data_IF_258608228354
#
_entry.id   IF_258608228354
#
_cell.length_a   1.000
_cell.length_b   1.000
_cell.length_c   1.000
_cell.angle_alpha   90.00
_cell.angle_beta   90.00
_cell.angle_gamma   90.00
#
_symmetry.space_group_name_H-M   'P 1'
#
loop_
_entity.id
_entity.type
_entity.pdbx_description
1 polymer ?
#
# COMPACT_ATOMS: atom_id res chain seq x y z
N UNK A 1 5.89 38.61 16.71
CA UNK A 1 6.61 37.63 16.86
C UNK A 1 6.28 36.31 16.70
N UNK A 2 4.56 36.33 16.40
CA UNK A 2 4.78 34.62 16.02
C UNK A 2 4.23 34.66 13.86
N UNK A 3 4.62 35.54 13.35
CA UNK A 3 4.28 35.69 11.85
C UNK A 3 6.06 35.19 11.35
N UNK A 4 7.13 35.18 12.56
CA UNK A 4 8.65 34.89 12.03
C UNK A 4 8.54 33.23 11.80
N UNK A 5 7.94 32.19 12.63
CA UNK A 5 8.24 30.87 13.25
C UNK A 5 7.37 30.24 12.16
N UNK A 6 6.02 30.63 11.12
CA UNK A 6 5.75 30.20 10.37
C UNK A 6 6.30 30.37 8.98
N UNK A 7 6.71 31.56 8.73
CA UNK A 7 7.81 31.73 7.55
C UNK A 7 9.31 31.15 7.63
N UNK A 8 9.73 30.58 9.19
CA UNK A 8 10.82 29.97 8.94
C UNK A 8 10.82 28.06 9.33
N UNK A 9 9.72 28.07 9.21
CA UNK A 9 9.08 26.38 8.99
C UNK A 9 8.96 26.44 7.17
N UNK A 10 8.60 27.56 6.35
CA UNK A 10 8.69 27.71 5.42
C UNK A 10 10.19 27.17 4.47
N UNK A 11 11.04 28.30 5.47
CA UNK A 11 12.30 28.52 4.98
C UNK A 11 12.83 27.34 5.17
N UNK A 12 12.61 26.23 6.21
CA UNK A 12 13.29 24.65 6.09
C UNK A 12 12.42 23.69 5.00
N UNK A 13 11.04 23.90 4.85
CA UNK A 13 10.35 23.10 3.92
C UNK A 13 10.53 23.19 2.23
N UNK A 14 11.03 24.82 1.91
CA UNK A 14 11.39 25.25 0.78
C UNK A 14 12.67 24.84 0.50
N UNK A 15 13.66 24.48 1.35
CA UNK A 15 15.30 24.06 0.53
C UNK A 15 14.84 22.44 0.19
N UNK A 16 13.67 22.43 -0.77
CA UNK A 16 14.04 21.38 -2.08
C UNK A 16 14.49 21.51 -3.01
N UNK A 17 15.64 20.98 -2.75
CA UNK A 17 16.74 21.22 -3.92
C UNK A 17 15.95 20.68 -5.19
N UNK A 18 16.49 20.86 -6.53
CA UNK A 18 16.08 20.85 -7.81
C UNK A 18 15.98 19.29 -7.65
N UNK A 19 14.70 18.40 -8.46
CA UNK A 19 15.06 17.38 -9.29
C UNK A 19 15.47 17.88 -10.93
N UNK A 20 17.01 17.57 -10.53
CA UNK A 20 17.35 17.99 -12.33
C UNK A 20 16.66 16.78 -12.70
N UNK A 21 15.38 16.73 -13.64
CA UNK A 21 15.45 15.38 -14.46
C UNK A 21 15.84 15.30 -15.61
N UNK A 22 17.59 14.28 -15.12
CA UNK A 22 18.12 14.58 -16.61
C UNK A 22 17.24 13.51 -17.98
N UNK A 23 16.70 13.97 -18.67
CA UNK A 23 16.59 13.70 -19.96
C UNK A 23 17.74 13.48 -20.74
N UNK A 24 18.30 12.08 -20.94
CA UNK A 24 19.11 12.14 -21.76
C UNK A 24 18.09 11.53 -22.90
N UNK A 25 18.57 12.49 -24.31
CA UNK A 25 17.93 12.33 -25.42
C UNK A 25 18.60 11.03 -26.37
N UNK A 26 17.44 11.10 -27.11
CA UNK A 26 18.11 9.66 -28.06
C UNK A 26 16.87 10.34 -29.09
N UNK A 27 16.89 10.92 -30.29
CA UNK A 27 15.96 11.19 -31.88
C UNK A 27 15.77 10.12 -32.38
N UNK A 28 14.64 9.38 -32.48
CA UNK A 28 13.73 8.96 -34.01
C UNK A 28 12.64 9.74 -34.02
N UNK A 29 12.36 10.34 -34.71
CA UNK A 29 11.50 10.65 -35.55
C UNK A 29 11.61 9.62 -36.14
N UNK A 30 10.01 8.52 -36.52
CA UNK A 30 9.87 7.76 -37.47
C UNK A 30 8.33 7.53 -37.21
N UNK A 31 7.56 8.23 -38.21
CA UNK A 31 6.16 8.48 -38.74
C UNK A 31 5.34 7.25 -38.94
N UNK A 32 4.47 6.28 -37.74
CA UNK A 32 3.45 5.37 -38.84
C UNK A 32 2.03 6.18 -38.59
N UNK A 33 0.97 5.73 -39.50
CA UNK A 33 -0.19 6.49 -39.61
C UNK A 33 -1.15 6.08 -38.99
N UNK A 34 -2.45 6.80 -38.61
CA UNK A 34 -3.53 6.56 -37.83
C UNK A 34 -4.19 5.18 -38.16
N UNK A 35 -5.03 4.55 -37.11
CA UNK A 35 -5.79 3.43 -37.26
C UNK A 35 -6.78 3.62 -36.21
N UNK A 36 -8.24 3.67 -37.11
CA UNK A 36 -9.24 4.36 -36.42
C UNK A 36 -9.29 3.83 -34.96
N UNK A 37 -10.22 4.27 -34.02
CA UNK A 37 -11.12 4.06 -33.03
C UNK A 37 -12.26 2.73 -32.89
N UNK A 38 -11.49 1.82 -32.17
CA UNK A 38 -12.88 0.82 -31.69
C UNK A 38 -12.83 0.91 -30.43
N UNK A 39 -14.07 1.50 -30.16
CA UNK A 39 -14.70 1.30 -28.69
C UNK A 39 -14.25 -0.08 -28.37
N UNK A 40 -14.07 -0.25 -27.08
CA UNK A 40 -14.16 -1.92 -26.62
C UNK A 40 -15.67 -1.80 -25.86
N UNK A 41 -16.54 -2.61 -26.91
CA UNK A 41 -17.58 -3.35 -25.75
C UNK A 41 -17.10 -3.72 -24.76
N UNK A 42 -17.93 -3.35 -23.42
CA UNK A 42 -18.34 -3.67 -22.11
C UNK A 42 -17.51 -5.27 -22.14
N UNK A 43 -16.33 -5.75 -21.84
CA UNK A 43 -15.94 -6.86 -21.07
C UNK A 43 -16.62 -6.78 -19.85
N UNK A 44 -17.44 -7.49 -19.44
CA UNK A 44 -17.87 -8.07 -18.05
C UNK A 44 -16.81 -8.76 -17.43
N UNK A 45 -16.56 -8.46 -15.99
CA UNK A 45 -15.50 -9.12 -15.27
C UNK A 45 -16.11 -10.72 -15.47
N UNK A 46 -15.43 -11.37 -16.10
CA UNK A 46 -15.50 -12.92 -15.83
C UNK A 46 -14.82 -13.41 -14.46
N UNK A 47 -15.57 -12.93 -13.41
CA UNK A 47 -15.44 -13.28 -12.14
C UNK A 47 -15.52 -14.83 -12.09
N UNK A 48 -14.49 -15.85 -12.46
CA UNK A 48 -14.74 -17.05 -12.16
C UNK A 48 -15.29 -17.14 -10.30
N UNK A 49 -16.29 -17.58 -10.12
CA UNK A 49 -16.80 -17.98 -8.69
C UNK A 49 -16.32 -19.19 -8.54
N UNK A 50 -14.69 -19.09 -8.16
CA UNK A 50 -14.21 -19.54 -7.07
C UNK A 50 -15.20 -19.88 -5.93
N UNK A 51 -15.98 -20.99 -5.42
CA UNK A 51 -16.35 -22.04 -4.38
C UNK A 51 -15.34 -21.09 -3.03
N UNK A 52 -15.99 -19.82 -2.40
CA UNK A 52 -15.49 -20.20 -1.20
C UNK A 52 -15.71 -21.39 -0.08
N UNK A 53 -14.64 -21.79 0.66
CA UNK A 53 -14.56 -22.96 1.38
C UNK A 53 -15.40 -22.39 2.89
N UNK A 54 -16.78 -23.06 2.92
CA UNK A 54 -17.39 -22.81 4.42
C UNK A 54 -16.54 -23.27 5.53
N UNK A 55 -16.60 -22.48 6.17
CA UNK A 55 -15.99 -23.05 7.53
C UNK A 55 -16.47 -22.35 8.85
N UNK A 56 -16.78 -23.41 9.94
CA UNK A 56 -17.60 -23.38 11.21
C UNK A 56 -16.53 -22.31 11.82
N UNK A 57 -17.78 -21.85 12.76
CA UNK A 57 -16.91 -20.91 13.39
C UNK A 57 -15.59 -21.06 14.49
N UNK A 58 -15.39 -21.68 15.11
CA UNK A 58 -14.41 -22.19 15.59
C UNK A 58 -13.12 -22.30 14.85
N UNK A 59 -13.57 -22.98 13.66
CA UNK A 59 -12.29 -23.23 12.37
C UNK A 59 -11.71 -21.31 12.19
N UNK A 60 -13.32 -20.60 11.68
CA UNK A 60 -12.45 -19.53 11.29
C UNK A 60 -11.95 -18.48 12.38
N UNK A 61 -12.05 -18.80 13.62
CA UNK A 61 -11.39 -18.28 15.01
C UNK A 61 -9.93 -18.01 14.79
N UNK A 62 -9.87 -19.92 14.82
CA UNK A 62 -8.04 -20.22 14.72
C UNK A 62 -7.51 -20.05 13.30
N UNK A 63 -8.22 -19.62 12.27
CA UNK A 63 -7.73 -19.31 10.87
C UNK A 63 -7.59 -17.90 10.63
N UNK A 64 -8.60 -17.06 11.04
CA UNK A 64 -7.67 -15.52 11.17
C UNK A 64 -7.05 -15.38 11.98
N UNK A 65 -6.74 -15.69 13.37
CA UNK A 65 -5.80 -15.82 14.06
C UNK A 65 -4.15 -15.99 13.16
N UNK A 66 -4.06 -17.47 12.49
CA UNK A 66 -3.11 -17.63 11.74
C UNK A 66 -2.86 -16.65 10.42
N UNK A 67 -3.88 -16.13 9.80
CA UNK A 67 -4.27 -15.42 8.67
C UNK A 67 -3.33 -13.99 9.31
N UNK A 68 -3.80 -13.35 10.75
CA UNK A 68 -2.60 -12.36 11.13
C UNK A 68 -1.93 -12.39 11.36
N UNK A 69 -1.49 -13.96 11.70
CA UNK A 69 0.05 -13.99 11.86
C UNK A 69 0.78 -13.42 10.39
N UNK A 70 0.31 -14.26 9.45
CA UNK A 70 0.72 -13.87 7.64
C UNK A 70 0.99 -12.39 7.88
N UNK A 71 -0.07 -11.37 8.02
CA UNK A 71 -0.57 -10.25 7.98
C UNK A 71 0.65 -9.18 8.85
N UNK A 72 1.17 -9.69 9.53
CA UNK A 72 2.07 -9.17 10.72
C UNK A 72 3.36 -9.23 10.03
N UNK A 73 3.47 -10.16 9.80
CA UNK A 73 4.77 -10.43 9.00
C UNK A 73 5.20 -9.98 7.79
N UNK A 74 4.05 -9.37 7.21
CA UNK A 74 4.36 -9.00 4.97
C UNK A 74 4.51 -7.82 6.12
N UNK A 75 3.34 -7.36 6.41
CA UNK A 75 3.96 -5.54 7.04
C UNK A 75 5.09 -5.37 7.84
N UNK A 76 5.37 -6.00 8.99
CA UNK A 76 7.12 -6.54 9.41
C UNK A 76 8.02 -6.15 8.52
N UNK A 77 7.80 -7.10 7.10
CA UNK A 77 8.85 -7.17 6.20
C UNK A 77 9.17 -5.93 5.45
N UNK A 78 7.92 -5.45 5.10
CA UNK A 78 7.76 -3.83 4.31
C UNK A 78 8.38 -3.23 5.25
N UNK A 79 7.94 -3.37 6.29
CA UNK A 79 8.49 -2.05 7.43
C UNK A 79 9.90 -1.95 7.64
N UNK A 80 10.21 -3.15 7.44
CA UNK A 80 11.83 -3.55 8.03
C UNK A 80 12.83 -3.25 6.80
N UNK A 81 12.22 -3.36 5.11
CA UNK A 81 12.94 -2.62 4.08
C UNK A 81 13.27 -1.37 4.19
N UNK A 82 12.96 -0.67 4.67
CA UNK A 82 12.70 0.95 5.33
C UNK A 82 14.07 1.25 6.52
N UNK A 83 14.06 0.47 7.04
CA UNK A 83 15.50 0.79 8.39
C UNK A 83 17.03 -0.20 8.54
N UNK A 84 16.49 -1.07 7.60
CA UNK A 84 17.62 -1.76 7.21
C UNK A 84 18.39 -1.45 6.46
N UNK A 85 19.91 -1.91 6.95
CA UNK A 85 21.08 -1.59 6.24
C UNK A 85 21.70 -2.67 5.24
N UNK A 86 21.28 -4.01 5.51
CA UNK A 86 21.63 -4.72 5.00
C UNK A 86 20.28 -5.49 4.42
N UNK A 87 20.35 -6.66 3.31
CA UNK A 87 19.61 -7.49 2.65
C UNK A 87 19.47 -8.63 3.98
N UNK A 88 20.78 -9.30 4.62
CA UNK A 88 20.99 -10.08 5.57
C UNK A 88 19.51 -10.22 6.56
N UNK A 89 19.72 -9.20 7.52
CA UNK A 89 18.66 -8.59 8.19
C UNK A 89 17.11 -8.72 7.84
N UNK A 90 16.45 -8.83 6.83
CA UNK A 90 15.44 -8.68 5.60
C UNK A 90 15.12 -10.86 5.94
N UNK A 91 16.23 -11.40 5.91
CA UNK A 91 15.84 -12.86 6.10
C UNK A 91 15.13 -13.51 7.26
N UNK A 92 15.46 -13.09 8.06
CA UNK A 92 14.50 -13.08 9.15
C UNK A 92 13.04 -12.84 8.76
N UNK A 93 12.50 -12.00 8.74
CA UNK A 93 11.33 -11.48 8.21
C UNK A 93 10.41 -11.81 7.02
N UNK A 94 11.73 -12.73 6.09
CA UNK A 94 11.11 -13.58 4.78
C UNK A 94 10.50 -14.70 5.24
N UNK A 95 11.45 -15.35 6.27
CA UNK A 95 11.40 -16.52 7.08
C UNK A 95 10.33 -16.94 7.95
N UNK A 96 10.03 -15.93 8.29
CA UNK A 96 8.87 -15.63 9.61
C UNK A 96 7.40 -15.29 8.76
N UNK A 97 7.28 -14.37 7.68
CA UNK A 97 6.30 -14.85 6.69
C UNK A 97 6.32 -16.40 6.07
N UNK A 98 7.21 -16.69 5.59
CA UNK A 98 7.06 -18.85 4.96
C UNK A 98 6.66 -19.45 5.37
N UNK A 99 7.03 -19.27 6.89
CA UNK A 99 6.92 -20.30 8.54
C UNK A 99 4.88 -20.21 8.81
N UNK A 100 4.43 -18.83 8.86
CA UNK A 100 2.93 -18.62 9.08
C UNK A 100 2.29 -18.94 7.56
N UNK A 101 2.61 -18.32 6.87
CA UNK A 101 1.94 -19.12 5.71
C UNK A 101 1.72 -20.84 5.51
N UNK A 102 2.84 -21.45 5.75
CA UNK A 102 3.30 -22.71 5.64
C UNK A 102 2.29 -23.18 6.96
N UNK A 103 2.11 -22.64 7.44
CA UNK A 103 1.60 -22.97 8.93
C UNK A 103 -0.51 -23.18 8.46
N UNK A 104 -0.73 -21.89 8.12
CA UNK A 104 -1.71 -21.67 7.28
C UNK A 104 -2.20 -22.65 6.42
N UNK A 105 -1.50 -22.67 5.34
CA UNK A 105 -1.92 -23.70 4.66
C UNK A 105 -1.90 -24.95 5.16
N UNK A 106 -1.30 -25.69 5.88
CA UNK A 106 -1.20 -26.61 6.62
C UNK A 106 -2.58 -27.28 7.32
N UNK A 107 -2.94 -25.80 8.03
CA UNK A 107 -4.20 -26.28 8.66
C UNK A 107 -5.37 -26.05 7.83
N UNK A 108 -5.24 -25.40 6.73
CA UNK A 108 -6.82 -25.81 5.69
C UNK A 108 -6.41 -26.81 5.34
N UNK A 109 -4.99 -27.64 4.88
CA UNK A 109 -5.03 -28.45 4.15
C UNK A 109 -5.48 -29.93 4.68
N UNK A 110 -5.39 -29.69 6.02
CA UNK A 110 -5.25 -30.76 6.69
C UNK A 110 -6.57 -31.31 8.11
N UNK A 111 -6.80 -29.94 8.67
CA UNK A 111 -7.68 -29.83 10.13
C UNK A 111 -8.91 -29.10 9.77
N UNK A 112 -9.66 -28.84 8.76
CA UNK A 112 -10.47 -28.39 8.54
C UNK A 112 -11.54 -29.42 7.72
N UNK A 113 -12.84 -28.97 8.06
CA UNK A 113 -13.93 -29.65 7.73
C UNK A 113 -14.03 -30.03 6.33
N UNK A 114 -14.10 -28.74 5.36
CA UNK A 114 -13.88 -29.13 4.10
C UNK A 114 -12.71 -29.21 3.40
N UNK A 115 -11.77 -29.26 3.75
CA UNK A 115 -9.90 -29.77 4.02
C UNK A 115 -10.55 -30.23 1.80
N UNK A 116 -11.03 -31.24 1.36
CA UNK A 116 -10.90 -31.86 -0.07
C UNK A 116 -11.30 -30.79 -0.49
N UNK A 117 -12.44 -29.87 -0.62
CA UNK A 117 -12.73 -28.67 -1.15
C UNK A 117 -11.51 -27.54 -1.20
N UNK A 118 -11.00 -27.31 -0.20
CA UNK A 118 -9.50 -26.46 -0.14
C UNK A 118 -8.58 -26.96 -0.90
N UNK A 119 -8.16 -28.34 -1.28
CA UNK A 119 -7.71 -29.34 -1.91
C UNK A 119 -7.82 -29.46 -3.86
N UNK A 120 -9.22 -29.24 -3.49
CA UNK A 120 -9.32 -29.24 -4.85
C UNK A 120 -9.22 -27.65 -5.45
N UNK A 121 -9.82 -26.57 -4.77
CA UNK A 121 -9.44 -25.12 -5.10
C UNK A 121 -8.11 -24.67 -5.95
N UNK A 122 -7.23 -25.47 -5.06
CA UNK A 122 -5.66 -25.37 -5.74
C UNK A 122 -5.18 -26.29 -7.03
N UNK A 123 -6.11 -26.90 -7.07
CA UNK A 123 -5.61 -27.70 -8.27
C UNK A 123 -5.53 -27.46 -9.28
N UNK A 124 -4.21 -27.52 -10.30
CA UNK A 124 -4.49 -26.78 -11.69
C UNK A 124 -4.52 -25.20 -11.85
N UNK A 125 -4.35 -24.86 -10.60
CA UNK A 125 -5.01 -23.11 -10.19
C UNK A 125 -3.57 -22.34 -10.32
N UNK A 126 -3.76 -21.15 -10.88
CA UNK A 126 -2.87 -20.16 -10.43
C UNK A 126 -2.24 -19.84 -8.84
N UNK A 127 -3.49 -20.02 -7.77
CA UNK A 127 -3.38 -19.99 -6.42
C UNK A 127 -2.65 -21.04 -6.13
N UNK A 128 -2.72 -22.11 -6.58
CA UNK A 128 -2.14 -23.40 -6.38
C UNK A 128 -0.76 -23.65 -6.53
N UNK A 129 -0.45 -22.92 -7.58
CA UNK A 129 1.04 -22.79 -8.04
C UNK A 129 1.90 -22.10 -7.00
N UNK A 130 0.72 -20.60 -7.04
CA UNK A 130 1.70 -20.17 -6.13
C UNK A 130 1.93 -20.04 -4.69
N UNK A 131 0.99 -21.24 -3.97
CA UNK A 131 0.90 -21.49 -2.68
C UNK A 131 2.35 -22.45 -2.65
N UNK A 132 1.78 -23.77 -3.77
CA UNK A 132 3.06 -24.51 -3.58
C UNK A 132 4.54 -23.99 -4.16
N UNK A 133 4.43 -23.02 -4.73
CA UNK A 133 5.74 -22.33 -4.84
C UNK A 133 6.45 -21.33 -3.35
N UNK A 134 5.63 -21.13 -2.63
CA UNK A 134 5.60 -20.46 -1.16
C UNK A 134 6.10 -21.99 -0.18
N UNK A 135 5.19 -22.90 -0.17
CA UNK A 135 5.87 -24.35 0.56
C UNK A 135 7.16 -24.59 -0.22
N UNK A 136 7.93 -24.71 -1.12
CA UNK A 136 8.89 -25.31 -1.76
C UNK A 136 10.14 -24.27 -0.81
N UNK A 137 9.65 -22.51 -1.41
CA UNK A 137 10.60 -22.05 -0.91
C UNK A 137 11.00 -21.90 0.55
N UNK A 138 9.65 -21.94 1.22
CA UNK A 138 10.21 -22.44 2.82
C UNK A 138 10.56 -23.70 3.23
N UNK A 139 10.51 -24.83 2.77
CA UNK A 139 11.09 -25.69 2.92
C UNK A 139 13.19 -25.59 2.52
N UNK A 140 13.37 -25.05 0.99
CA UNK A 140 14.72 -24.62 1.23
C UNK A 140 15.26 -23.92 2.03
N UNK A 141 14.57 -22.71 2.66
CA UNK A 141 14.96 -21.56 3.81
C UNK A 141 15.28 -22.76 5.28
N UNK A 142 15.14 -23.86 5.01
CA UNK A 142 15.81 -24.43 6.22
C UNK A 142 17.27 -24.92 6.06
N UNK A 143 17.29 -24.85 4.57
CA UNK A 143 19.18 -25.72 4.29
C UNK A 143 19.52 -23.97 3.83
N UNK A 144 18.84 -22.96 3.57
CA UNK A 144 20.12 -22.19 2.98
C UNK A 144 19.72 -20.84 4.34
N UNK A 145 20.61 -19.78 3.91
CA UNK A 145 20.72 -18.71 5.22
C UNK A 145 19.78 -17.64 4.43
N UNK A 146 19.83 -17.37 2.85
CA UNK A 146 19.06 -16.38 2.30
C UNK A 146 18.10 -17.00 1.12
N UNK A 147 17.39 -16.86 0.83
CA UNK A 147 16.34 -17.45 0.08
C UNK A 147 16.14 -16.32 -0.97
N UNK A 148 16.49 -14.96 -0.76
CA UNK A 148 16.25 -13.45 -1.73
C UNK A 148 17.46 -12.70 -1.78
N UNK A 149 17.52 -12.31 -2.63
CA UNK A 149 18.65 -11.26 -3.20
C UNK A 149 18.50 -9.76 -3.26
N UNK A 150 18.76 -8.85 -3.46
CA UNK A 150 18.97 -6.87 -4.04
C UNK A 150 18.21 -7.48 -5.65
N UNK A 151 17.42 -6.89 -5.39
CA UNK A 151 16.74 -6.72 -6.83
C UNK A 151 17.62 -5.64 -7.92
N UNK A 152 17.63 -6.63 -8.74
CA UNK A 152 18.43 -6.28 -10.30
C UNK A 152 17.37 -5.17 -10.78
N UNK A 153 15.97 -5.20 -10.60
CA UNK A 153 15.25 -4.83 -12.04
C UNK A 153 15.08 -3.34 -11.15
N UNK A 154 14.88 -2.66 -10.36
CA UNK A 154 14.34 -1.93 -9.68
C UNK A 154 16.03 -1.14 -8.55
N UNK A 155 16.88 -1.41 -9.25
CA UNK A 155 17.80 -0.90 -7.61
C UNK A 155 17.88 -1.63 -6.72
N UNK A 156 18.94 -2.10 -6.13
CA UNK A 156 19.06 -2.87 -4.96
C UNK A 156 18.29 -1.85 -4.02
N UNK A 157 18.90 -1.04 -4.15
CA UNK A 157 18.66 0.68 -3.15
C UNK A 157 17.88 1.48 -3.72
N UNK A 158 16.59 1.64 -3.29
CA UNK A 158 16.19 3.70 -3.68
C UNK A 158 16.37 4.10 -2.11
N UNK A 159 16.60 5.20 -2.84
CA UNK A 159 17.36 6.29 -1.95
C UNK A 159 16.91 7.53 -2.19
N UNK A 160 16.78 8.83 -1.43
CA UNK A 160 17.34 10.00 -1.11
C UNK A 160 17.03 10.90 -0.19
N UNK A 161 16.71 12.18 0.02
CA UNK A 161 16.18 12.79 1.26
C UNK A 161 15.54 11.75 2.76
N UNK A 162 15.04 11.37 2.24
CA UNK A 162 13.85 10.68 2.89
C UNK A 162 13.83 9.24 3.27
N UNK A 163 15.22 8.98 3.32
CA UNK A 163 15.53 7.59 3.43
C UNK A 163 16.33 6.60 2.36
N UNK A 164 16.86 5.74 2.79
CA UNK A 164 17.17 4.15 2.48
C UNK A 164 16.38 3.33 1.79
N UNK A 165 16.16 2.28 0.76
CA UNK A 165 15.43 1.00 1.29
C UNK A 165 16.26 0.32 0.29
N UNK A 166 15.98 -1.03 0.93
CA UNK A 166 16.81 -2.53 0.07
C UNK A 166 15.03 -3.00 -0.10
N UNK A 167 15.22 -3.55 -2.13
CA UNK A 167 14.59 -3.89 -2.36
C UNK A 167 14.97 -5.50 -2.49
N UNK A 168 14.19 -6.41 -2.53
CA UNK A 168 14.32 -8.14 -2.49
C UNK A 168 13.73 -8.64 -3.78
N UNK A 169 14.27 -8.89 -4.26
CA UNK A 169 13.88 -10.41 -5.53
C UNK A 169 14.20 -12.03 -5.00
N UNK A 170 13.50 -12.76 -5.20
CA UNK A 170 13.72 -14.33 -4.97
C UNK A 170 15.04 -14.76 -5.64
N UNK A 171 15.64 -15.26 -4.47
CA UNK A 171 16.72 -15.61 -5.29
C UNK A 171 16.57 -17.01 -6.02
N UNK A 172 17.56 -17.33 -7.13
CA UNK A 172 17.55 -18.83 -7.53
C UNK A 172 17.86 -19.57 -6.13
N UNK A 173 17.58 -21.13 -6.36
CA UNK A 173 17.90 -22.10 -5.01
C UNK A 173 18.94 -22.40 -5.67
N UNK A 174 19.89 -22.68 -4.46
CA UNK A 174 21.16 -23.56 -5.04
C UNK A 174 21.04 -24.98 -5.66
N UNK A 175 21.85 -25.43 -6.06
CA UNK A 175 21.59 -26.93 -6.45
C UNK A 175 21.49 -27.96 -5.34
N UNK A 176 22.73 -27.90 -4.58
CA UNK A 176 22.73 -28.71 -3.48
C UNK A 176 20.95 -28.06 -2.03
N UNK A 177 20.93 -27.43 -2.71
CA UNK A 177 19.68 -27.36 -1.48
C UNK A 177 19.19 -28.07 -1.95
N UNK A 178 18.42 -27.80 -3.37
CA UNK A 178 17.27 -28.34 -3.61
C UNK A 178 17.37 -30.04 -3.78
N UNK A 179 18.81 -30.80 -3.95
CA UNK A 179 18.79 -32.00 -3.83
C UNK A 179 18.44 -32.74 -2.03
N UNK A 180 19.00 -31.33 -1.40
CA UNK A 180 18.98 -31.64 0.20
C UNK A 180 17.27 -32.26 0.57
N UNK A 181 16.62 -31.69 -0.25
CA UNK A 181 14.72 -32.04 0.02
C UNK A 181 14.19 -33.21 -0.51
N UNK A 182 13.25 -33.20 0.28
CA UNK A 182 12.30 -34.48 -0.21
C UNK A 182 11.50 -34.37 -1.45
N UNK A 183 11.72 -35.75 -2.11
CA UNK A 183 11.30 -35.89 -3.80
C UNK A 183 9.92 -35.07 -3.87
N UNK A 184 8.95 -35.22 -2.95
CA UNK A 184 7.70 -34.73 -3.28
C UNK A 184 8.05 -32.83 -3.25
N UNK A 185 8.89 -32.47 -2.75
CA UNK A 185 9.16 -31.24 -2.42
C UNK A 185 10.14 -30.59 -3.46
N UNK A 186 10.92 -31.20 -3.69
CA UNK A 186 11.87 -31.24 -5.31
C UNK A 186 10.64 -30.93 -6.55
N UNK A 187 9.29 -31.81 -6.62
CA UNK A 187 8.27 -32.00 -7.56
C UNK A 187 7.87 -30.37 -7.56
N UNK A 188 7.93 -29.39 -6.74
CA UNK A 188 7.48 -28.29 -6.98
C UNK A 188 8.16 -27.10 -7.47
N UNK A 189 9.48 -27.11 -7.49
CA UNK A 189 10.46 -26.82 -8.25
C UNK A 189 9.79 -26.23 -9.57
N UNK A 190 8.89 -25.96 -10.27
CA UNK A 190 8.93 -25.71 -11.68
C UNK A 190 7.54 -24.75 -11.39
N UNK A 191 6.85 -24.30 -9.85
CA UNK A 191 6.04 -23.77 -9.63
C UNK A 191 6.64 -22.47 -9.26
N UNK A 192 7.70 -22.34 -8.17
CA UNK A 192 8.70 -21.74 -7.74
C UNK A 192 9.41 -20.70 -8.94
N UNK A 193 9.94 -21.79 -10.12
CA UNK A 193 10.57 -20.98 -11.27
C UNK A 193 9.78 -20.42 -11.59
N UNK A 194 8.31 -20.66 -12.20
CA UNK A 194 7.45 -20.01 -12.39
C UNK A 194 6.39 -18.42 -11.74
N UNK A 195 6.82 -18.68 -11.00
CA UNK A 195 5.92 -17.49 -9.90
C UNK A 195 6.70 -16.82 -9.05
N UNK A 196 7.51 -17.35 -8.34
CA UNK A 196 8.89 -16.40 -7.88
C UNK A 196 10.20 -15.94 -7.83
N UNK A 197 10.90 -16.90 -9.03
CA UNK A 197 11.96 -16.59 -9.46
C UNK A 197 12.49 -15.23 -10.06
N UNK A 198 13.00 -14.78 -8.98
CA UNK A 198 13.56 -12.88 -9.79
C UNK A 198 12.06 -11.89 -9.25
N UNK A 199 11.33 -12.26 -9.13
CA UNK A 199 9.72 -11.63 -8.61
C UNK A 199 10.13 -10.57 -7.34
N UNK A 200 9.63 -8.90 -6.70
CA UNK A 200 9.76 -9.02 -5.98
C UNK A 200 9.09 -9.59 -4.67
N UNK A 201 10.05 -9.63 -3.53
CA UNK A 201 8.82 -10.44 -2.34
C UNK A 201 8.15 -9.86 -2.07
N UNK A 202 7.93 -7.74 -1.84
CA UNK A 202 6.75 -8.04 -1.34
C UNK A 202 5.32 -7.64 -2.13
N UNK A 203 5.36 -8.00 -3.04
CA UNK A 203 4.06 -8.12 -4.27
C UNK A 203 4.10 -9.66 -4.74
N UNK A 204 5.01 -10.69 -4.07
CA UNK A 204 4.43 -11.78 -3.71
C UNK A 204 3.78 -12.26 -2.31
N UNK A 205 4.29 -11.50 -1.48
CA UNK A 205 3.72 -11.46 -0.29
C UNK A 205 2.23 -11.22 0.16
N UNK A 206 2.00 -9.85 -0.86
CA UNK A 206 0.93 -9.35 -1.31
C UNK A 206 -0.26 -10.18 -1.71
N UNK A 207 0.09 -11.02 -2.78
CA UNK A 207 -0.11 -12.24 -3.56
C UNK A 207 -0.71 -13.22 -3.32
N UNK A 208 -0.12 -13.89 -2.15
CA UNK A 208 -0.04 -15.07 -1.55
C UNK A 208 -1.61 -14.48 -0.23
N UNK A 209 -1.32 -13.52 0.44
CA UNK A 209 -2.39 -13.20 1.43
C UNK A 209 -4.14 -12.98 0.26
N UNK A 210 -3.78 -12.09 -0.51
CA UNK A 210 -5.05 -12.24 -1.89
C UNK A 210 -5.47 -13.35 -1.48
N UNK A 211 -4.63 -14.68 -2.27
CA UNK A 211 -4.95 -15.61 -2.76
C UNK A 211 -5.59 -16.91 -1.40
N UNK A 212 -5.08 -16.24 -0.12
CA UNK A 212 -5.69 -17.12 0.69
C UNK A 212 -7.29 -16.23 1.27
N UNK A 213 -7.43 -15.08 1.24
CA UNK A 213 -8.09 -14.56 0.94
C UNK A 213 -9.58 -14.90 -0.19
N UNK A 214 -8.97 -14.90 -1.31
CA UNK A 214 -9.80 -15.54 -2.32
C UNK A 214 -10.57 -16.67 -1.75
N UNK A 215 -9.60 -17.77 -1.15
CA UNK A 215 -10.26 -19.14 -0.91
C UNK A 215 -10.92 -18.93 0.06
N UNK A 216 -11.14 -17.74 1.09
CA UNK A 216 -11.20 -18.20 2.53
C UNK A 216 -11.40 -16.74 2.76
N UNK A 217 -12.52 -16.16 2.49
CA UNK A 217 -12.46 -14.33 2.66
C UNK A 217 -12.71 -13.96 3.95
N UNK A 218 -13.44 -15.33 4.77
CA UNK A 218 -13.59 -14.84 6.21
C UNK A 218 -13.06 -15.15 7.05
N UNK A 219 -11.67 -15.46 6.85
CA UNK A 219 -10.16 -15.57 7.79
C UNK A 219 -9.57 -14.47 7.93
N UNK A 220 -9.97 -13.26 6.81
CA UNK A 220 -8.86 -12.14 7.23
C UNK A 220 -9.20 -11.50 8.16
N UNK A 221 -7.99 -11.46 8.89
CA UNK A 221 -7.89 -10.73 10.18
C UNK A 221 -7.92 -9.02 10.16
N UNK A 222 -8.84 -8.18 10.85
CA UNK A 222 -9.30 -6.90 10.60
C UNK A 222 -8.93 -6.42 12.30
N UNK A 223 -7.84 -5.08 11.94
CA UNK A 223 -8.20 -4.31 13.45
C UNK A 223 -9.45 -3.68 13.58
N UNK A 224 -9.17 -2.90 14.25
CA UNK A 224 -10.03 -1.98 15.07
C UNK A 224 -11.10 -1.54 14.01
N UNK A 225 -10.32 -0.70 12.68
CA UNK A 225 -11.07 0.42 11.90
C UNK A 225 -11.20 -0.76 11.11
N UNK A 226 -11.51 -1.95 11.25
CA UNK A 226 -11.84 -3.09 9.92
C UNK A 226 -11.25 -3.37 8.84
N UNK A 227 -10.35 -2.67 9.04
CA UNK A 227 -9.04 -2.65 8.01
C UNK A 227 -8.10 -4.30 8.37
N UNK A 228 -7.94 -4.79 6.74
CA UNK A 228 -6.56 -5.74 6.89
C UNK A 228 -5.45 -5.20 8.09
N UNK A 229 -5.51 -6.22 8.99
CA UNK A 229 -4.32 -5.66 9.95
C UNK A 229 -2.95 -6.04 9.74
N UNK A 230 -2.37 -4.33 9.87
CA UNK A 230 -0.99 -4.04 8.92
C UNK A 230 -1.27 -3.56 7.66
N UNK A 231 -2.39 -3.34 7.14
CA UNK A 231 -2.78 -2.47 5.74
C UNK A 231 -3.27 -1.23 5.68
N UNK A 232 -3.26 -0.81 5.01
CA UNK A 232 -2.44 -0.58 3.93
C UNK A 232 -0.80 -0.72 4.43
N UNK A 233 0.34 -0.80 3.75
CA UNK A 233 1.46 -0.55 3.29
C UNK A 233 1.59 0.64 3.66
N UNK A 234 2.33 1.05 4.49
CA UNK A 234 2.96 2.67 4.50
C UNK A 234 3.28 3.43 3.24
N UNK A 235 2.44 4.43 2.39
CA UNK A 235 3.73 4.43 1.08
C UNK A 235 4.82 5.36 1.61
N UNK A 236 5.45 4.96 0.36
CA UNK A 236 6.74 5.72 0.35
C UNK A 236 7.24 5.63 -0.78
N UNK A 237 7.83 7.22 -0.68
CA UNK A 237 8.32 7.90 -2.16
C UNK A 237 8.84 6.98 -3.62
N UNK A 238 8.86 6.70 -4.92
CA UNK A 238 9.13 6.09 -5.61
C UNK A 238 8.94 4.05 -5.61
N UNK A 239 7.42 4.30 -4.84
CA UNK A 239 7.00 2.98 -5.10
C UNK A 239 5.72 2.48 -5.65
N UNK A 240 5.81 2.27 -7.09
CA UNK A 240 4.91 1.97 -7.90
C UNK A 240 3.93 0.79 -7.67
N UNK A 241 4.60 0.03 -6.60
CA UNK A 241 3.97 -1.32 -6.43
C UNK A 241 2.86 -0.95 -5.42
N UNK A 242 1.85 -2.55 -5.57
CA UNK A 242 0.63 -2.18 -4.51
C UNK A 242 1.36 -2.46 -2.91
N UNK A 243 0.71 -2.04 -2.52
CA UNK A 243 0.27 -1.69 -0.64
C UNK A 243 -0.85 -2.73 -0.18
N UNK A 244 -1.81 -3.15 -0.50
CA UNK A 244 -2.79 -3.86 0.04
C UNK A 244 -3.00 -4.96 -0.62
N UNK A 245 -3.60 -6.18 -0.15
CA UNK A 245 -3.80 -7.01 -0.94
C UNK A 245 -4.51 -7.33 -2.23
N UNK A 246 -5.99 -6.31 -1.44
CA UNK A 246 -7.28 -6.27 -2.20
C UNK A 246 -6.64 -4.90 -3.55
N UNK A 247 -5.94 -4.17 -3.59
CA UNK A 247 -5.21 -3.52 -4.46
C UNK A 247 -5.28 -4.22 -5.86
N UNK A 248 -5.59 -3.62 -7.15
CA UNK A 248 -5.69 -4.36 -8.23
C UNK A 248 -4.42 -4.29 -8.74
N UNK A 249 -4.27 -4.83 -9.85
CA UNK A 249 -3.17 -4.50 -10.37
C UNK A 249 -3.28 -3.70 -11.68
N UNK A 250 -4.11 -3.45 -12.05
CA UNK A 250 -4.80 -2.80 -13.59
C UNK A 250 -5.23 -1.39 -12.56
N UNK A 251 -4.38 -0.10 -13.54
CA UNK A 251 -4.49 0.69 -12.60
C UNK A 251 -5.86 1.68 -13.32
N UNK A 252 -6.66 1.47 -13.61
CA UNK A 252 -8.12 2.38 -13.71
C UNK A 252 -8.64 1.59 -12.67
N UNK A 253 -8.73 0.08 -12.30
CA UNK A 253 -9.00 -0.83 -11.17
C UNK A 253 -8.70 -0.28 -10.00
N UNK A 254 -7.50 0.00 -9.76
CA UNK A 254 -6.88 0.61 -8.77
C UNK A 254 -7.14 2.17 -8.33
N UNK A 255 -7.42 2.97 -9.68
CA UNK A 255 -8.36 3.98 -8.83
C UNK A 255 -9.53 3.79 -8.60
N UNK A 256 -10.22 3.11 -9.04
CA UNK A 256 -11.91 3.23 -8.73
C UNK A 256 -12.06 1.88 -7.17
N UNK A 257 -10.45 1.09 -7.05
CA UNK A 257 -10.18 0.36 -4.83
C UNK A 257 -9.93 2.00 -4.48
N UNK A 258 -9.38 2.44 -4.80
CA UNK A 258 -8.84 3.35 -3.96
C UNK A 258 -10.13 4.59 -3.31
N UNK A 259 -10.51 5.21 -4.18
CA UNK A 259 -12.10 6.09 -4.11
C UNK A 259 -13.16 5.38 -3.70
N UNK A 260 -13.17 4.18 -3.59
CA UNK A 260 -14.22 3.17 -2.96
C UNK A 260 -14.71 3.26 -1.74
N UNK A 261 -13.21 3.75 -1.03
CA UNK A 261 -12.71 2.90 0.22
C UNK A 261 -12.70 4.36 1.23
N UNK A 262 -12.77 4.24 2.31
CA UNK A 262 -12.47 5.02 3.69
C UNK A 262 -10.86 5.68 3.01
N UNK A 263 -10.75 7.02 3.65
CA UNK A 263 -8.99 6.90 3.80
C UNK A 263 -8.56 6.56 5.01
N UNK A 264 -7.38 6.59 5.03
CA UNK A 264 -6.32 5.78 6.80
C UNK A 264 -6.43 7.29 7.44
N UNK A 265 -6.09 6.93 8.49
CA UNK A 265 -6.01 7.77 9.97
C UNK A 265 -6.97 7.89 10.59
N UNK A 266 -7.51 8.68 11.74
CA UNK A 266 -8.42 8.93 12.74
C UNK A 266 -9.59 9.69 12.03
N UNK A 267 -9.04 10.48 11.16
CA UNK A 267 -9.64 11.95 10.53
C UNK A 267 -9.15 12.73 9.47
N UNK A 268 -10.27 13.56 8.75
CA UNK A 268 -9.58 14.23 7.78
C UNK A 268 -9.83 15.74 8.77
N UNK A 269 -8.88 16.57 8.70
CA UNK A 269 -8.88 18.12 9.44
C UNK A 269 -8.95 19.08 8.10
N UNK A 270 -9.68 19.38 8.00
CA UNK A 270 -10.13 20.43 7.17
C UNK A 270 -9.54 21.85 7.19
N UNK A 271 -8.92 22.58 6.62
CA UNK A 271 -8.07 23.93 7.00
C UNK A 271 -8.64 25.12 5.72
N UNK A 272 -9.44 24.43 4.55
CA UNK A 272 -9.45 25.49 3.68
C UNK A 272 -10.94 24.61 2.45
N UNK A 273 -11.26 25.34 2.10
CA UNK A 273 -12.00 24.92 0.45
C UNK A 273 -11.89 25.61 -0.49
N UNK A 274 -11.24 25.20 -1.66
CA UNK A 274 -11.31 25.96 -2.88
C UNK A 274 -11.99 25.32 -3.91
N UNK A 275 -12.48 26.73 -4.48
CA UNK A 275 -12.88 26.32 -6.22
C UNK A 275 -12.41 26.46 -7.55
N UNK A 276 -11.72 25.20 -8.13
CA UNK A 276 -10.80 25.46 -9.40
C UNK A 276 -11.66 24.26 -10.69
N UNK A 277 -11.59 25.05 -11.75
CA UNK A 277 -12.64 24.41 -12.79
C UNK A 277 -14.06 23.97 -12.67
N UNK A 278 -14.43 24.98 -11.49
CA UNK A 278 -16.05 24.91 -11.20
C UNK A 278 -16.36 23.90 -10.32
N UNK A 279 -15.20 23.08 -9.68
CA UNK A 279 -15.32 22.20 -8.55
C UNK A 279 -14.97 22.41 -7.70
N UNK A 280 -15.29 22.12 -5.80
CA UNK A 280 -14.60 22.27 -5.20
C UNK A 280 -13.98 21.23 -4.48
N UNK A 281 -12.91 22.17 -3.79
CA UNK A 281 -11.85 20.89 -3.30
C UNK A 281 -11.58 21.24 -2.27
N UNK A 282 -11.95 20.37 -1.07
CA UNK A 282 -11.54 20.34 0.20
C UNK A 282 -9.61 20.17 0.66
N UNK A 283 -9.36 21.01 1.43
CA UNK A 283 -7.89 20.69 1.59
C UNK A 283 -7.72 20.80 2.99
N UNK A 284 -6.52 20.08 3.36
CA UNK A 284 -6.09 19.69 5.27
C UNK A 284 -5.35 18.81 5.26
N UNK A 285 -5.11 18.44 6.51
CA UNK A 285 -4.23 17.24 7.17
C UNK A 285 -4.90 15.71 7.16
N UNK A 286 -4.51 15.05 7.01
CA UNK A 286 -4.56 13.66 8.30
C UNK A 286 -4.37 13.98 9.33
N UNK A 287 -5.55 13.12 9.92
CA UNK A 287 -5.24 12.76 11.46
C UNK A 287 -4.78 11.73 11.66
N UNK A 288 -3.62 10.96 12.75
CA UNK A 288 -3.13 10.35 12.61
C UNK A 288 -2.89 9.69 14.35
N UNK A 289 -3.54 9.43 15.45
CA UNK A 289 -3.31 9.49 16.42
C UNK A 289 -3.06 10.98 16.92
N UNK A 290 -1.92 11.34 17.71
CA UNK A 290 -1.39 13.04 17.79
C UNK A 290 -0.19 13.09 16.69
N UNK A 291 -0.32 12.53 15.23
CA UNK A 291 0.25 13.24 14.66
C UNK A 291 -0.97 13.80 13.02
N UNK A 292 -0.09 14.62 12.28
CA UNK A 292 -0.85 14.97 11.13
C UNK A 292 0.27 14.78 10.23
N UNK A 293 0.23 13.57 9.88
CA UNK A 293 1.62 12.66 8.69
C UNK A 293 1.69 13.15 7.33
N UNK A 294 0.21 13.98 6.80
CA UNK A 294 0.37 14.54 5.68
C UNK A 294 -0.88 15.52 5.14
N UNK A 295 -1.16 16.19 4.01
CA UNK A 295 -1.98 17.02 3.54
C UNK A 295 -2.76 16.25 3.11
N UNK A 296 -3.69 16.36 2.50
CA UNK A 296 -4.66 15.59 1.46
C UNK A 296 -5.57 16.97 0.72
N UNK A 297 -6.04 16.67 -0.53
CA UNK A 297 -7.02 17.27 -1.21
C UNK A 297 -7.98 16.41 -2.33
N UNK A 298 -9.51 16.83 -1.53
CA UNK A 298 -10.16 15.83 -1.95
C UNK A 298 -11.52 16.77 -2.66
N UNK A 299 -12.14 16.06 -3.49
CA UNK A 299 -13.50 16.86 -3.60
C UNK A 299 -14.61 16.58 -2.82
N UNK A 300 -15.24 17.66 -3.09
CA UNK A 300 -16.49 17.47 -2.06
C UNK A 300 -17.49 16.48 -2.41
N UNK A 301 -17.54 15.80 -3.53
CA UNK A 301 -18.45 14.76 -3.76
C UNK A 301 -17.71 13.14 -2.97
N UNK A 302 -15.82 13.31 -3.09
CA UNK A 302 -15.81 12.33 -2.05
C UNK A 302 -15.25 12.23 -0.41
N UNK A 303 -15.74 13.55 -0.18
CA UNK A 303 -15.82 13.60 0.65
C UNK A 303 -17.31 13.78 1.46
N UNK A 304 -18.67 13.83 0.76
CA UNK A 304 -19.57 13.38 1.24
C UNK A 304 -19.34 12.16 1.03
N UNK A 305 -19.17 10.84 0.36
CA UNK A 305 -18.96 9.69 0.00
C UNK A 305 -18.34 9.49 1.38
N UNK A 306 -17.19 9.49 1.46
CA UNK A 306 -16.63 9.24 2.74
C UNK A 306 -16.99 9.07 4.75
N UNK A 307 -17.97 10.51 4.32
CA UNK A 307 -18.43 10.63 5.63
C UNK A 307 -20.02 9.86 5.85
N UNK A 308 -20.54 9.74 4.69
CA UNK A 308 -21.68 8.62 4.54
C UNK A 308 -21.24 7.26 4.36
N UNK A 309 -19.78 7.05 4.22
CA UNK A 309 -19.65 5.65 5.16
C UNK A 309 -18.51 5.50 6.16
N UNK A 310 -19.36 7.05 6.82
CA UNK A 310 -18.76 7.16 8.83
C UNK A 310 -17.29 8.03 9.08
N UNK A 311 -16.98 7.84 8.00
CA UNK A 311 -15.43 8.75 8.09
C UNK A 311 -15.52 9.74 8.86
N UNK A 312 -14.54 10.76 9.77
CA UNK A 312 -14.63 11.81 10.23
C UNK A 312 -14.11 12.63 9.57
N UNK A 313 -14.69 13.83 9.39
CA UNK A 313 -14.27 15.34 8.63
C UNK A 313 -14.04 16.32 9.92
N UNK A 314 -13.24 16.85 10.22
CA UNK A 314 -13.10 17.95 11.49
C UNK A 314 -13.16 19.00 10.51
N UNK A 315 -13.37 19.94 11.02
CA UNK A 315 -12.83 21.55 10.73
C UNK A 315 -12.66 22.05 11.89
N UNK A 316 -11.14 23.26 11.94
CA UNK A 316 -10.65 23.60 12.71
C UNK A 316 -9.27 24.40 11.97
N UNK A 317 -8.67 25.70 13.04
CA UNK A 317 -7.55 25.83 12.89
C UNK A 317 -6.32 25.39 13.84
N UNK A 318 -5.66 24.33 13.09
CA UNK A 318 -3.94 24.22 13.98
C UNK A 318 -3.33 24.92 14.07
N UNK A 319 -3.40 26.36 13.72
CA UNK A 319 -2.85 27.40 14.79
C UNK A 319 -2.22 27.35 15.86
N UNK A 320 -1.50 27.34 16.99
CA UNK A 320 -1.12 27.63 18.40
C UNK A 320 -1.29 25.53 18.17
N UNK A 321 -2.00 25.17 17.55
CA UNK A 321 -2.43 23.54 18.63
C UNK A 321 -1.43 22.72 17.56
N UNK A 322 -0.41 22.78 16.73
CA UNK A 322 0.78 21.84 16.69
C UNK A 322 2.06 22.76 16.64
N UNK A 323 2.78 21.25 16.15
CA UNK A 323 4.38 21.98 17.21
C UNK A 323 5.10 21.19 15.72
N UNK A 324 5.87 21.47 14.85
CA UNK A 324 6.66 20.60 13.84
C UNK A 324 7.77 19.70 14.95
N UNK A 325 7.64 18.41 14.35
CA UNK A 325 8.53 17.29 14.96
C UNK A 325 9.05 16.22 13.65
N UNK A 326 9.94 15.90 14.06
CA UNK A 326 10.96 14.82 13.48
C UNK A 326 10.33 13.60 13.94
N UNK A 327 9.65 13.03 12.78
CA UNK A 327 9.03 11.29 13.01
C UNK A 327 10.67 10.51 12.78
N UNK A 328 10.90 9.89 13.89
CA UNK A 328 12.43 9.54 13.49
C UNK A 328 12.02 7.93 12.62
N UNK A 329 10.61 7.85 12.63
CA UNK A 329 10.26 6.16 12.38
C UNK A 329 9.69 6.36 10.66
N UNK A 330 9.25 7.31 10.31
CA UNK A 330 9.43 7.99 8.93
C UNK A 330 10.47 8.86 8.28
N UNK A 331 11.11 8.96 8.73
CA UNK A 331 12.46 10.10 8.85
C UNK A 331 11.92 11.34 7.76
N UNK A 332 10.82 12.03 8.51
CA UNK A 332 10.17 12.93 8.01
C UNK A 332 10.01 14.06 9.52
N UNK A 333 9.98 15.27 8.69
CA UNK A 333 8.93 15.87 9.93
C UNK A 333 7.20 16.27 9.61
N UNK A 334 6.61 16.32 10.88
CA UNK A 334 5.55 15.95 10.57
C UNK A 334 4.77 16.76 11.84
N UNK A 335 3.26 17.15 11.62
CA UNK A 335 3.44 18.26 12.57
C UNK A 335 2.58 17.50 13.82
N UNK A 336 3.04 17.30 14.64
CA UNK A 336 2.48 16.91 16.29
C UNK A 336 1.23 17.82 16.81
N UNK A 337 0.22 17.44 17.32
CA UNK A 337 -1.05 17.87 17.92
C UNK A 337 -0.43 18.08 18.98
N UNK A 338 -0.53 19.27 19.91
CA UNK A 338 -0.37 19.29 21.32
C UNK A 338 -1.35 19.06 22.23
N UNK A 339 -2.80 19.81 21.65
CA UNK A 339 -4.04 19.46 22.52
C UNK A 339 -5.43 18.61 22.18
N UNK A 340 -5.62 18.16 22.52
CA UNK A 340 -6.78 16.95 22.51
C UNK A 340 -7.49 18.01 20.95
N UNK A 341 -7.56 17.29 19.83
CA UNK A 341 -7.97 17.58 18.50
C UNK A 341 -9.59 17.98 18.87
N UNK A 342 -10.16 17.24 19.83
CA UNK A 342 -11.72 17.55 19.95
C UNK A 342 -11.77 18.98 21.05
N UNK A 343 -10.97 19.72 21.11
CA UNK A 343 -10.73 20.96 22.04
C UNK A 343 -11.22 22.06 21.10
N UNK A 344 -10.67 21.87 19.66
CA UNK A 344 -10.14 23.18 18.95
C UNK A 344 -10.83 22.54 17.51
N UNK A 345 -11.29 21.84 17.12
CA UNK A 345 -12.36 21.14 16.03
C UNK A 345 -13.43 20.77 16.04
N UNK A 346 -13.83 21.16 15.31
CA UNK A 346 -15.74 21.01 14.90
C UNK A 346 -15.92 19.84 14.14
N UNK A 347 -16.99 18.89 14.13
CA UNK A 347 -17.53 17.92 13.15
C UNK A 347 -17.75 18.36 11.78
N UNK A 348 -16.80 18.38 10.29
CA UNK A 348 -17.22 19.45 9.27
C UNK A 348 -18.79 19.68 9.03
N UNK A 349 -19.08 21.38 9.11
CA UNK A 349 -20.51 21.47 8.86
C UNK A 349 -20.88 21.70 7.15
N UNK A 350 -22.15 22.35 7.25
CA UNK A 350 -22.79 22.20 5.61
C UNK A 350 -21.77 22.89 4.75
N UNK A 351 -21.38 22.70 3.79
CA UNK A 351 -20.23 23.44 2.88
C UNK A 351 -20.94 24.47 2.70
N UNK A 352 -19.81 25.47 2.54
CA UNK A 352 -19.51 26.86 1.92
C UNK A 352 -19.91 27.15 0.71
N UNK A 353 -20.45 28.36 0.17
CA UNK A 353 -20.85 28.69 -1.39
C UNK A 353 -19.68 28.90 -1.62
N UNK A 354 -18.56 29.81 -1.06
CA UNK A 354 -17.58 30.64 -0.97
C UNK A 354 -16.16 29.78 -0.83
N UNK A 355 -14.80 30.34 -1.26
CA UNK A 355 -13.82 29.28 -0.97
C UNK A 355 -13.41 29.72 0.50
N UNK A 356 -12.59 29.57 1.48
CA UNK A 356 -12.14 30.09 2.35
C UNK A 356 -10.76 28.79 3.04
N UNK A 357 -10.03 29.52 4.04
CA UNK A 357 -8.90 29.27 4.70
C UNK A 357 -8.09 29.68 4.99
N UNK A 358 -7.69 28.84 6.04
CA UNK A 358 -6.01 29.67 7.12
C UNK A 358 -5.03 30.28 6.28
N UNK A 359 -4.76 29.76 4.98
CA UNK A 359 -3.78 30.21 4.22
C UNK A 359 -4.01 29.13 2.90
N UNK A 360 -4.53 30.17 2.37
CA UNK A 360 -5.41 29.72 0.63
C UNK A 360 -3.93 30.43 -0.49
N UNK A 361 -2.91 31.30 0.32
CA UNK A 361 -1.84 31.81 -0.30
C UNK A 361 -0.61 31.37 -0.54
N UNK A 362 -0.80 30.00 0.25
CA UNK A 362 0.44 28.57 0.44
C UNK A 362 0.63 28.12 -0.80
N UNK A 363 1.48 28.18 -1.89
CA UNK A 363 1.92 27.66 -3.20
C UNK A 363 1.95 26.69 -2.77
N UNK A 364 2.02 25.37 -2.17
CA UNK A 364 2.24 24.23 -1.99
C UNK A 364 0.68 23.53 -2.02
N UNK A 365 -0.72 24.73 -1.54
CA UNK A 365 -2.25 24.10 -1.48
C UNK A 365 -2.10 24.18 -2.85
N UNK A 366 -1.59 25.43 -3.72
CA UNK A 366 -2.19 25.81 -5.44
C UNK A 366 -1.51 24.41 -6.02
N UNK A 367 0.21 24.36 -5.54
CA UNK A 367 0.22 22.76 -6.41
C UNK A 367 0.01 21.81 -6.10
N UNK A 368 -0.58 21.28 -4.97
CA UNK A 368 -1.43 19.81 -4.30
C UNK A 368 -3.33 20.04 -5.37
N UNK A 369 -3.69 21.14 -5.07
CA UNK A 369 -4.38 21.73 -5.87
C UNK A 369 -4.59 21.34 -7.86
N UNK A 370 -3.20 21.35 -8.26
CA UNK A 370 -3.28 21.60 -9.45
C UNK A 370 -3.12 19.69 -9.96
N UNK A 371 -2.32 18.85 -9.02
CA UNK A 371 -2.12 17.70 -8.96
C UNK A 371 -3.19 17.16 -8.65
N UNK A 372 -4.44 17.72 -7.79
CA UNK A 372 -5.55 17.17 -8.23
C UNK A 372 -6.29 17.02 -9.23
N UNK A 373 -6.49 18.18 -9.69
CA UNK A 373 -7.13 18.63 -10.87
C UNK A 373 -6.50 17.55 -12.47
N UNK A 374 -5.18 16.78 -12.13
CA UNK A 374 -5.36 15.98 -12.79
C UNK A 374 -4.50 16.10 -14.59
N UNK A 375 -3.90 16.93 -15.33
CA UNK A 375 -3.78 17.51 -16.51
C UNK A 375 -2.43 18.00 -16.70
N UNK A 376 -1.46 17.13 -15.96
CA UNK A 376 -0.09 17.60 -15.84
C UNK A 376 0.73 16.38 -15.62
N UNK A 377 0.08 15.27 -14.87
CA UNK A 377 1.04 14.12 -14.53
C UNK A 377 0.85 13.08 -14.98
N UNK A 378 1.24 11.72 -15.62
CA UNK A 378 0.95 10.96 -16.44
C UNK A 378 -0.38 9.76 -15.29
N UNK A 379 -0.76 9.06 -16.12
CA UNK A 379 -1.49 8.40 -15.03
C UNK A 379 -0.84 7.99 -13.54
N UNK A 380 0.18 7.09 -13.72
CA UNK A 380 1.11 6.53 -12.68
C UNK A 380 1.04 7.47 -11.98
N UNK A 381 1.40 8.48 -11.84
CA UNK A 381 1.70 10.16 -11.35
C UNK A 381 0.58 10.46 -10.20
N UNK A 382 -0.47 10.47 -11.19
CA UNK A 382 -1.65 10.59 -10.72
C UNK A 382 -2.08 9.70 -9.80
N UNK A 383 -2.28 8.33 -9.80
CA UNK A 383 -2.59 7.32 -9.19
C UNK A 383 -0.97 7.54 -7.53
N UNK A 384 -0.22 7.63 -7.46
CA UNK A 384 0.85 7.71 -6.79
C UNK A 384 0.40 8.97 -5.71
N UNK A 385 0.44 9.75 -6.07
CA UNK A 385 -0.43 11.15 -5.69
C UNK A 385 -1.77 10.98 -4.83
N UNK A 386 -2.65 10.56 -5.74
CA UNK A 386 -3.98 10.06 -4.99
C UNK A 386 -3.89 9.08 -3.69
N UNK A 387 -3.30 7.86 -3.78
CA UNK A 387 -3.21 7.08 -3.01
C UNK A 387 -1.94 7.52 -1.66
N UNK A 388 -0.91 8.63 -1.55
CA UNK A 388 -0.59 8.91 -0.54
C UNK A 388 -1.65 9.66 0.13
N UNK A 389 -2.11 10.58 -0.62
CA UNK A 389 -3.13 11.84 0.20
C UNK A 389 -4.23 10.74 0.82
N UNK A 390 -4.85 9.32 0.23
CA UNK A 390 -5.72 8.69 1.28
C UNK A 390 -5.06 7.54 1.94
N UNK A 391 -4.07 7.04 1.86
CA UNK A 391 -3.53 5.42 2.51
C UNK A 391 -2.29 5.99 3.37
N UNK A 392 -1.75 7.34 3.19
CA UNK A 392 -0.37 7.58 3.94
C UNK A 392 -0.98 8.29 5.19
N UNK A 393 -1.90 7.89 6.25
CA UNK A 393 -1.40 8.01 7.77
C UNK A 393 -0.26 7.05 8.23
#
# INVERSE_FOLDING_TARGET
>A
MEAKQLADIDALAGQGGEVNVWCGGSSIDQILPPTPLRHPQRTASNILRMNSINLTSDEVTVLTALMGDIQVAASAFYAKTATSADVESLGTEVRTFLSAAQTLNERLGGSITEKEAYQSALYGTAIGELINAIKYVRNVSQHVLHVVRPSEDSGALVGGLHGLRIYVAWDEVPPAAHDSLRPRTQSLRPAFEARLRGQEVTGTMLSVLRAFATLAPQIVHRDQRGEWTGFPLKTQPSMPGRLHPDEPEDLEESFAWLNSRPPNGDARLVVGQVTVGGRRHLLGYTVDGRLLPGRFVESSRQVTDDIASGFRYLSGDPAGHVKLEHDCVARRHVLRILDPISEWAAPLGAERSDDWGVDLTDPEWARMVRFAQNDYLPDVGRYEVRRSQRLNA
#
